data_IF_356488593370
#
_entry.id   IF_356488593370
#
_cell.length_a   1.000
_cell.length_b   1.000
_cell.length_c   1.000
_cell.angle_alpha   90.00
_cell.angle_beta   90.00
_cell.angle_gamma   90.00
#
_symmetry.space_group_name_H-M   'P 1'
#
loop_
_entity.id
_entity.type
_entity.pdbx_description
1 polymer ?
#
# COMPACT_ATOMS: atom_id res chain seq x y z
N UNK A 1 -2.39 14.09 5.82
CA UNK A 1 -1.31 14.07 4.63
C UNK A 1 -2.04 14.13 3.37
N UNK A 2 -1.15 14.89 2.78
CA UNK A 2 -1.86 15.08 1.03
C UNK A 2 -1.65 13.91 0.01
N UNK A 3 -1.84 13.86 -0.82
CA UNK A 3 -1.76 12.95 -1.80
C UNK A 3 -0.63 12.76 -2.32
N UNK A 4 -0.25 13.89 -2.73
CA UNK A 4 1.51 13.98 -3.35
C UNK A 4 2.57 13.27 -2.55
N UNK A 5 2.41 13.60 -1.10
CA UNK A 5 3.38 13.46 -0.21
C UNK A 5 3.46 12.70 -0.09
N UNK A 6 2.10 11.46 0.25
CA UNK A 6 1.79 9.76 0.03
C UNK A 6 2.69 9.43 -1.31
N UNK A 7 2.42 9.46 -2.21
CA UNK A 7 2.99 9.69 -3.63
C UNK A 7 4.76 8.93 -3.62
N UNK A 8 5.03 10.49 -3.00
CA UNK A 8 6.43 10.49 -3.11
C UNK A 8 7.13 9.61 -1.91
N UNK A 9 6.82 9.09 -0.95
CA UNK A 9 6.77 8.46 0.14
C UNK A 9 6.45 6.94 0.00
N UNK A 10 5.29 7.02 -0.82
CA UNK A 10 5.46 5.28 -1.53
C UNK A 10 6.80 4.87 -2.51
N UNK A 11 6.61 5.72 -3.01
CA UNK A 11 7.76 5.37 -4.18
C UNK A 11 9.16 4.93 -3.79
N UNK A 12 9.39 6.02 -2.41
CA UNK A 12 10.92 6.02 -2.10
C UNK A 12 10.88 4.74 -1.54
N UNK A 13 9.74 4.37 -0.69
CA UNK A 13 9.65 3.08 -0.35
C UNK A 13 9.86 1.60 -0.63
N UNK A 14 9.33 1.70 -2.43
CA UNK A 14 9.52 0.75 -2.74
C UNK A 14 10.75 0.96 -3.55
N UNK A 15 11.37 1.78 -3.74
CA UNK A 15 12.82 1.79 -4.48
C UNK A 15 14.07 1.70 -3.02
N UNK A 16 13.41 1.89 -1.81
CA UNK A 16 14.40 0.82 -0.72
C UNK A 16 14.21 -0.37 -0.48
N UNK A 17 13.51 -0.79 -1.07
CA UNK A 17 12.45 -1.93 -0.50
C UNK A 17 11.58 -2.01 0.71
N UNK A 18 11.52 -1.29 1.38
CA UNK A 18 10.54 -1.15 2.24
C UNK A 18 9.13 -1.70 2.36
N UNK A 19 8.57 -1.48 1.53
CA UNK A 19 7.37 -1.53 0.78
C UNK A 19 7.60 -2.12 -0.67
N UNK A 20 7.48 -4.06 -0.41
CA UNK A 20 7.69 -4.53 -1.55
C UNK A 20 6.54 -4.46 -2.87
N UNK A 21 7.06 -4.19 -3.60
CA UNK A 21 6.26 -4.10 -5.17
C UNK A 21 6.10 -5.69 -5.94
N UNK A 22 4.92 -5.97 -4.88
CA UNK A 22 4.79 -7.23 -5.38
C UNK A 22 3.00 -7.59 -5.79
N UNK A 23 2.80 -8.49 -6.99
CA UNK A 23 1.49 -8.27 -7.43
C UNK A 23 0.57 -9.51 -6.20
N UNK A 24 -0.47 -8.17 -5.33
CA UNK A 24 -1.28 -8.92 -4.64
C UNK A 24 -1.86 -10.55 -4.58
N UNK A 25 -1.48 -11.37 -3.87
CA UNK A 25 -2.41 -12.31 -3.87
C UNK A 25 -3.77 -12.59 -3.46
N UNK A 26 -3.78 -11.82 -2.48
CA UNK A 26 -5.44 -11.24 -2.16
C UNK A 26 -5.22 -10.15 -1.36
N UNK A 27 -6.22 -9.90 -1.56
CA UNK A 27 -6.65 -8.40 -0.64
C UNK A 27 -7.91 -8.71 -0.02
N UNK A 28 -8.00 -7.99 1.36
CA UNK A 28 -9.42 -7.71 2.17
C UNK A 28 -9.29 -6.67 2.35
N UNK A 29 -10.59 -6.05 2.48
CA UNK A 29 -11.03 -4.52 2.98
C UNK A 29 -11.83 -4.86 4.21
N UNK A 30 -11.48 -3.71 5.17
CA UNK A 30 -12.55 -3.49 6.51
C UNK A 30 -12.26 -2.32 7.15
N UNK A 31 -12.35 -2.41 8.45
CA UNK A 31 -12.08 -1.06 9.39
C UNK A 31 -10.84 -1.19 10.03
N UNK A 32 -10.49 -0.39 9.94
CA UNK A 32 -9.04 -0.17 10.79
C UNK A 32 -8.82 -0.75 12.11
N UNK A 33 -7.54 -1.35 12.52
CA UNK A 33 -7.45 -1.59 13.95
C UNK A 33 -6.98 -0.63 15.23
N UNK A 34 -6.13 0.29 14.14
CA UNK A 34 -5.31 1.04 15.04
C UNK A 34 -4.10 1.08 14.09
N UNK A 35 -3.53 -0.40 13.37
CA UNK A 35 -2.85 -0.85 12.96
C UNK A 35 -1.87 -0.19 12.62
N UNK A 36 -0.48 0.04 12.39
CA UNK A 36 0.11 1.05 11.27
C UNK A 36 0.45 0.82 9.74
N UNK A 37 -0.32 1.08 9.05
CA UNK A 37 -0.24 1.76 7.07
C UNK A 37 1.23 1.24 6.91
N UNK A 38 1.63 0.73 6.06
CA UNK A 38 3.30 0.37 5.64
C UNK A 38 3.63 1.02 4.81
N UNK A 39 2.81 2.60 3.99
CA UNK A 39 3.16 3.37 3.40
C UNK A 39 2.94 4.63 3.78
N UNK A 40 2.29 5.25 4.70
CA UNK A 40 2.02 6.30 5.76
C UNK A 40 2.75 5.97 6.65
N UNK A 41 3.02 5.08 7.26
CA UNK A 41 2.95 4.51 8.79
C UNK A 41 2.65 5.27 10.52
N UNK A 42 1.50 5.93 9.59
CA UNK A 42 0.47 6.16 10.41
C UNK A 42 -0.67 4.95 10.49
N UNK A 43 -1.34 5.09 11.99
CA UNK A 43 -2.15 4.23 12.12
C UNK A 43 -3.58 4.67 11.77
N UNK A 44 -4.14 3.31 11.27
CA UNK A 44 -5.54 3.10 10.51
C UNK A 44 -6.22 2.92 11.59
N UNK A 45 -7.16 3.98 11.98
CA UNK A 45 -7.95 4.41 12.91
C UNK A 45 -9.66 3.29 12.42
N UNK A 46 -10.56 2.76 13.38
CA UNK A 46 -11.56 2.58 12.72
C UNK A 46 -12.26 2.87 12.25
N UNK A 47 -12.62 4.16 12.17
CA UNK A 47 -12.96 5.20 11.30
C UNK A 47 -12.96 5.12 9.86
N UNK A 48 -11.23 4.76 9.62
CA UNK A 48 -10.91 4.41 8.65
C UNK A 48 -10.72 3.08 7.46
N UNK A 49 -10.88 2.89 6.72
CA UNK A 49 -10.48 1.81 5.68
C UNK A 49 -9.73 1.37 5.56
N UNK A 50 -9.40 -0.34 5.98
CA UNK A 50 -8.04 -0.56 5.66
C UNK A 50 -7.80 -1.60 4.87
N UNK A 51 -6.64 -1.75 4.06
CA UNK A 51 -6.62 -2.87 3.36
C UNK A 51 -5.74 -4.03 3.58
N UNK A 52 -5.64 -5.22 4.05
CA UNK A 52 -4.66 -6.08 4.24
C UNK A 52 -4.87 -6.83 2.91
N UNK A 53 -2.96 -6.88 2.51
CA UNK A 53 -2.58 -7.30 1.19
C UNK A 53 -1.37 -8.54 1.80
N UNK A 54 -2.06 -9.65 1.16
CA UNK A 54 -1.17 -10.80 1.27
C UNK A 54 -0.37 -10.54 -0.20
N UNK A 55 0.96 -10.94 -0.12
CA UNK A 55 1.99 -10.66 -0.80
C UNK A 55 2.40 -12.17 -1.74
N UNK A 56 2.55 -12.24 -2.71
CA UNK A 56 2.80 -13.05 -3.67
C UNK A 56 3.96 -14.41 -3.14
N UNK A 57 5.01 -13.25 -3.42
CA UNK A 57 6.58 -13.40 -3.50
C UNK A 57 7.05 -13.78 -2.17
N UNK A 58 6.56 -12.76 -1.16
CA UNK A 58 7.30 -12.74 0.37
C UNK A 58 6.23 -12.72 1.04
N UNK A 59 5.02 -13.88 0.65
CA UNK A 59 4.16 -14.13 1.64
C UNK A 59 4.34 -13.18 2.80
N UNK A 60 4.47 -11.93 2.91
CA UNK A 60 4.00 -11.42 4.06
C UNK A 60 2.70 -10.64 3.52
N UNK A 61 1.79 -10.14 4.90
CA UNK A 61 0.43 -9.35 4.70
C UNK A 61 0.70 -7.79 5.31
N UNK A 62 1.20 -6.95 4.06
CA UNK A 62 0.84 -5.20 4.68
C UNK A 62 -0.35 -5.11 4.48
N UNK A 63 -0.40 -3.86 5.48
CA UNK A 63 -1.69 -2.97 5.94
C UNK A 63 -1.74 -1.52 5.56
N UNK A 64 -2.83 -1.26 4.52
CA UNK A 64 -2.69 0.04 3.86
C UNK A 64 -4.16 0.41 4.36
N UNK A 65 -3.96 1.94 4.44
CA UNK A 65 -5.00 2.48 4.22
C UNK A 65 -5.83 2.43 2.37
N UNK A 66 -7.17 3.27 2.33
CA UNK A 66 -7.54 2.93 1.02
C UNK A 66 -6.46 3.89 0.11
N UNK A 67 -6.38 4.90 0.66
CA UNK A 67 -5.40 5.73 -0.70
C UNK A 67 -4.38 5.45 -0.64
N UNK A 68 -3.40 4.87 0.04
CA UNK A 68 -2.22 4.49 0.04
C UNK A 68 -2.42 3.32 -0.38
N UNK A 69 -3.83 2.23 -0.57
CA UNK A 69 -3.22 1.02 -1.37
C UNK A 69 -3.59 1.52 -2.69
N UNK A 70 -4.46 2.50 -3.16
CA UNK A 70 -4.47 2.68 -4.62
C UNK A 70 -2.98 3.27 -5.33
N UNK A 71 -2.55 4.62 -4.84
CA UNK A 71 -1.31 5.12 -4.80
C UNK A 71 -0.16 3.63 -4.97
N UNK A 72 0.06 2.84 -4.09
CA UNK A 72 1.01 1.69 -4.10
C UNK A 72 0.69 0.62 -5.10
N UNK A 73 -0.36 0.33 -5.71
CA UNK A 73 -0.89 -0.62 -6.96
C UNK A 73 0.05 0.62 -8.19
N UNK A 74 -0.95 1.85 -8.28
CA UNK A 74 -0.30 2.58 -9.86
C UNK A 74 1.30 2.79 -9.82
N UNK A 75 2.08 2.47 -8.16
CA UNK A 75 3.27 3.20 -8.40
C UNK A 75 4.14 1.43 -8.60
N UNK A 76 3.33 0.47 -8.56
CA UNK A 76 3.91 -0.90 -8.70
C UNK A 76 3.29 -1.65 -10.16
N UNK A 77 2.52 -1.34 -10.95
CA UNK A 77 2.06 -1.16 -12.03
C UNK A 77 3.06 -0.76 -13.32
N UNK A 78 4.24 -1.78 -13.47
CA UNK A 78 4.77 -0.99 -14.43
C UNK A 78 4.14 -0.38 -15.79
N UNK A 79 4.56 0.94 -16.15
CA UNK A 79 3.48 1.68 -16.88
C UNK A 79 3.65 0.72 -18.35
N UNK A 80 3.21 -0.17 -18.33
CA UNK A 80 2.74 -0.38 -19.66
C UNK A 80 2.12 0.43 -20.70
N UNK A 81 2.99 1.39 -21.82
CA UNK A 81 2.79 2.30 -22.59
C UNK A 81 1.42 1.47 -23.47
N UNK A 82 0.43 2.17 -23.97
CA UNK A 82 -0.69 1.47 -25.04
C UNK A 82 0.20 1.48 -26.18
N UNK A 83 0.00 -0.07 -26.48
CA UNK A 83 0.40 -0.79 -27.16
C UNK A 83 -0.26 -0.24 -28.80
#
# INVERSE_FOLDING_TARGET
MQEVEVRDRIRTMIRTGELPCEEPQRTWGGQGEGKRCAACMESIQPTEIEFEVALRLSGATVRLHRLCHAIWLEECEPSVPPV
#
